data_IF_752690928963
#
_entry.id   IF_752690928963
#
_cell.length_a   1.000
_cell.length_b   1.000
_cell.length_c   1.000
_cell.angle_alpha   90.00
_cell.angle_beta   90.00
_cell.angle_gamma   90.00
#
_symmetry.space_group_name_H-M   'P 1'
#
loop_
_entity.id
_entity.type
_entity.pdbx_description
1 polymer ?
#
# COMPACT_ATOMS: atom_id res chain seq x y z
N UNK A 1 -28.90 17.56 20.22
CA UNK A 1 -27.69 18.50 19.82
C UNK A 1 -26.24 17.70 20.42
N UNK A 2 -26.04 16.81 21.55
CA UNK A 2 -25.27 16.32 21.79
C UNK A 2 -24.66 15.05 20.77
N UNK A 3 -25.81 14.49 20.32
CA UNK A 3 -25.62 13.22 19.84
C UNK A 3 -24.64 13.97 18.17
N UNK A 4 -25.09 14.85 17.73
CA UNK A 4 -24.64 15.80 16.46
C UNK A 4 -23.21 15.87 16.51
N UNK A 5 -22.91 16.74 17.67
CA UNK A 5 -21.46 17.35 18.40
C UNK A 5 -20.64 15.69 18.05
N UNK A 6 -20.76 14.52 18.67
CA UNK A 6 -20.03 13.60 18.71
C UNK A 6 -19.83 12.73 17.14
N UNK A 7 -20.91 12.95 16.55
CA UNK A 7 -20.94 12.51 15.05
C UNK A 7 -19.79 12.92 14.51
N UNK A 8 -20.20 14.50 14.44
CA UNK A 8 -18.89 15.39 14.00
C UNK A 8 -17.00 15.26 13.99
N UNK A 9 -17.17 14.86 15.48
CA UNK A 9 -15.59 14.25 15.67
C UNK A 9 -15.47 13.04 15.40
N UNK A 10 -16.13 11.94 14.64
CA UNK A 10 -15.51 11.04 14.31
C UNK A 10 -14.58 11.22 12.73
N UNK A 11 -13.40 10.35 12.87
CA UNK A 11 -12.27 10.90 11.37
C UNK A 11 -12.76 10.15 10.25
N UNK A 12 -14.19 9.63 10.24
CA UNK A 12 -14.18 9.99 8.20
C UNK A 12 -15.30 10.55 7.78
N UNK A 13 -15.65 11.16 8.82
CA UNK A 13 -16.70 12.33 8.46
C UNK A 13 -15.77 13.68 8.33
N UNK A 14 -15.86 14.35 7.24
CA UNK A 14 -15.63 15.85 6.84
C UNK A 14 -15.74 17.02 6.15
N UNK A 15 -16.26 18.04 6.65
CA UNK A 15 -16.93 19.30 6.37
C UNK A 15 -16.62 19.42 4.92
N UNK A 16 -17.24 19.75 4.06
CA UNK A 16 -17.09 20.21 2.53
C UNK A 16 -17.06 21.97 2.71
N UNK A 17 -16.65 22.11 1.56
CA UNK A 17 -16.29 24.46 1.29
C UNK A 17 -17.85 24.81 1.55
N UNK A 18 -18.93 23.90 1.10
CA UNK A 18 -20.18 24.20 0.81
C UNK A 18 -20.73 24.13 2.79
N UNK A 19 -21.13 25.39 3.27
CA UNK A 19 -21.98 25.00 4.54
C UNK A 19 -22.88 24.07 4.77
N UNK A 20 -23.02 23.21 5.88
CA UNK A 20 -24.09 22.28 6.10
C UNK A 20 -23.88 20.93 5.06
N UNK A 21 -22.31 21.10 4.48
CA UNK A 21 -22.21 19.93 3.79
C UNK A 21 -21.20 19.10 4.13
N UNK A 22 -21.24 17.02 3.93
CA UNK A 22 -20.20 16.48 4.76
C UNK A 22 -19.72 16.00 3.72
N UNK A 23 -18.83 15.23 3.82
CA UNK A 23 -18.62 14.05 3.29
C UNK A 23 -18.70 12.92 4.07
N UNK A 24 -18.66 11.02 3.83
CA UNK A 24 -18.04 10.33 3.98
C UNK A 24 -16.96 9.36 3.93
N UNK A 25 -16.47 9.43 4.32
CA UNK A 25 -14.78 8.60 3.90
C UNK A 25 -14.65 7.02 4.32
N UNK A 26 -15.11 6.21 3.19
CA UNK A 26 -15.40 4.68 3.10
C UNK A 26 -13.82 4.27 3.08
N UNK A 27 -13.52 3.22 3.71
CA UNK A 27 -11.86 2.58 3.24
C UNK A 27 -12.57 1.17 2.96
N UNK A 28 -11.19 0.48 1.61
CA UNK A 28 -11.25 -0.80 1.27
C UNK A 28 -10.15 -1.30 2.08
N UNK A 29 -10.05 -2.44 2.72
CA UNK A 29 -9.11 -2.93 3.00
C UNK A 29 -8.31 -4.31 1.74
N UNK A 30 -7.04 -3.94 1.83
CA UNK A 30 -6.47 -4.46 0.97
C UNK A 30 -6.76 -3.68 -0.99
N UNK A 31 -7.25 -2.81 -0.64
CA UNK A 31 -7.62 -2.51 -2.35
C UNK A 31 -8.89 -2.93 -2.37
N UNK A 32 -10.10 -4.38 -2.07
CA UNK A 32 -11.25 -4.66 -1.88
C UNK A 32 -12.22 -4.07 -1.85
N UNK A 33 -13.16 -4.19 -2.37
CA UNK A 33 -14.46 -3.63 -1.48
C UNK A 33 -15.71 -5.61 -2.63
N UNK A 34 -16.28 -5.25 -2.07
CA UNK A 34 -17.45 -6.69 -2.57
C UNK A 34 -18.56 -6.45 -3.14
N UNK A 35 -19.22 -6.76 -4.27
CA UNK A 35 -20.00 -6.27 -4.89
C UNK A 35 -21.32 -5.90 -3.81
N UNK A 36 -21.41 -6.52 -3.14
CA UNK A 36 -22.65 -6.26 -1.56
C UNK A 36 -21.80 -5.25 -1.13
N UNK A 37 -21.04 -4.34 -1.33
CA UNK A 37 -20.68 -3.13 -0.14
C UNK A 37 -20.71 -2.33 -0.84
N UNK A 38 -20.35 -2.25 -2.67
CA UNK A 38 -20.60 -1.63 -3.81
C UNK A 38 -22.03 -1.33 -3.46
N UNK A 39 -23.09 -1.71 -3.57
CA UNK A 39 -24.33 -1.80 -3.68
C UNK A 39 -24.80 -0.92 -2.74
N UNK A 40 -24.35 -1.39 -1.45
CA UNK A 40 -24.79 -0.74 -0.45
C UNK A 40 -24.23 1.02 -0.38
N UNK A 41 -22.83 0.85 -0.56
CA UNK A 41 -22.34 1.93 -0.49
C UNK A 41 -23.12 3.58 -1.95
N UNK A 42 -23.55 2.67 -2.78
CA UNK A 42 -24.29 3.21 -4.22
C UNK A 42 -25.73 3.82 -3.58
N UNK A 43 -26.20 2.44 -2.86
CA UNK A 43 -27.56 3.16 -2.61
C UNK A 43 -28.08 4.57 -1.29
N UNK A 44 -26.75 4.23 -0.74
CA UNK A 44 -26.76 5.67 0.31
C UNK A 44 -26.27 6.46 -0.36
N UNK A 45 -24.80 6.63 -1.50
CA UNK A 45 -24.74 7.29 -2.24
C UNK A 45 -25.71 8.49 -3.03
N UNK A 46 -27.30 7.50 -3.45
CA UNK A 46 -28.25 7.83 -4.05
C UNK A 46 -29.40 8.40 -3.30
N UNK A 47 -29.38 7.70 -2.27
CA UNK A 47 -30.23 8.42 -1.25
C UNK A 47 -29.86 9.88 -0.22
N UNK A 48 -28.87 9.72 0.23
CA UNK A 48 -28.24 10.95 1.23
C UNK A 48 -27.28 12.08 0.05
N UNK A 49 -26.43 11.46 -0.59
CA UNK A 49 -25.51 12.84 -1.46
C UNK A 49 -26.09 13.07 -2.77
N UNK A 50 -25.48 12.86 -4.05
CA UNK A 50 -25.76 13.28 -4.95
C UNK A 50 -25.90 11.99 -6.07
N UNK A 51 -25.83 10.65 -5.71
CA UNK A 51 -25.60 9.31 -6.46
C UNK A 51 -24.48 9.64 -7.14
N UNK A 52 -23.39 10.34 -6.53
CA UNK A 52 -22.06 10.44 -7.21
C UNK A 52 -21.23 9.45 -5.65
N UNK A 53 -19.81 8.85 -6.18
CA UNK A 53 -18.47 7.79 -5.37
C UNK A 53 -17.99 8.42 -5.92
N UNK A 54 -17.05 9.44 -5.27
CA UNK A 54 -15.67 9.82 -5.27
C UNK A 54 -14.31 8.79 -4.84
N UNK A 55 -13.62 7.98 -6.25
CA UNK A 55 -12.52 6.64 -6.02
C UNK A 55 -11.49 7.70 -5.42
N UNK A 56 -10.57 7.28 -4.13
CA UNK A 56 -9.74 7.84 -3.35
C UNK A 56 -8.47 7.84 -4.06
N UNK A 57 -7.37 8.37 -3.94
CA UNK A 57 -6.28 7.81 -4.14
C UNK A 57 -5.39 6.63 -3.50
N UNK A 58 -6.26 6.83 -2.47
CA UNK A 58 -6.05 5.40 -1.59
C UNK A 58 -6.92 4.44 -1.57
N UNK A 59 -7.26 4.02 -2.60
CA UNK A 59 -8.26 2.82 -2.99
C UNK A 59 -9.37 2.80 -2.17
N UNK A 60 -9.75 3.89 -1.17
CA UNK A 60 -11.05 4.18 -0.73
C UNK A 60 -11.75 4.91 -1.10
N UNK A 61 -13.13 5.17 -1.05
CA UNK A 61 -14.47 6.16 -1.88
C UNK A 61 -14.57 7.06 -1.03
N UNK A 62 -15.18 8.13 -1.31
CA UNK A 62 -16.36 9.14 -0.30
C UNK A 62 -17.30 9.34 -0.87
N UNK A 63 -18.52 9.71 -0.24
CA UNK A 63 -19.69 9.82 -0.83
C UNK A 63 -19.88 11.29 -0.42
N UNK A 64 -20.27 12.21 -1.25
CA UNK A 64 -20.01 13.71 -0.96
C UNK A 64 -21.54 14.10 -0.59
N UNK A 65 -22.15 15.16 -0.36
CA UNK A 65 -22.61 16.13 -0.44
C UNK A 65 -23.75 15.75 0.50
N UNK A 66 -23.34 15.25 1.28
CA UNK A 66 -24.45 15.03 2.64
C UNK A 66 -24.82 16.09 3.45
N UNK A 67 -26.37 16.55 4.16
CA UNK A 67 -26.42 17.53 4.62
C UNK A 67 -26.57 16.99 5.77
N UNK A 68 -26.16 18.15 6.63
CA UNK A 68 -26.23 17.59 8.19
C UNK A 68 -27.06 16.70 9.03
N UNK A 69 -28.79 17.08 8.47
CA UNK A 69 -29.82 16.77 8.80
C UNK A 69 -29.91 15.07 8.81
N UNK A 70 -28.69 14.84 7.54
CA UNK A 70 -29.12 13.63 6.84
C UNK A 70 -27.68 12.37 7.16
N UNK A 71 -26.60 13.34 7.85
CA UNK A 71 -25.58 12.26 7.95
C UNK A 71 -25.38 11.28 9.20
N UNK A 72 -26.59 11.28 10.48
CA UNK A 72 -26.71 10.45 11.09
C UNK A 72 -27.20 9.11 10.58
N UNK A 73 -28.63 9.06 9.54
CA UNK A 73 -29.21 8.20 8.64
C UNK A 73 -27.88 7.88 8.21
N UNK A 74 -27.41 8.58 7.12
CA UNK A 74 -26.14 7.49 6.19
C UNK A 74 -25.30 6.90 6.68
N UNK A 75 -24.90 7.67 7.74
CA UNK A 75 -23.19 6.44 8.87
C UNK A 75 -24.49 5.23 9.59
N UNK A 76 -25.39 5.68 9.99
CA UNK A 76 -26.39 4.17 10.46
C UNK A 76 -26.60 3.37 9.27
N UNK A 77 -26.97 3.44 8.10
CA UNK A 77 -26.88 2.06 7.36
C UNK A 77 -25.86 1.57 6.79
N UNK A 78 -24.74 2.70 6.52
CA UNK A 78 -23.04 2.24 6.30
C UNK A 78 -22.93 1.12 7.37
N UNK A 79 -23.22 2.05 8.44
CA UNK A 79 -22.20 0.81 10.08
C UNK A 79 -23.26 -0.02 10.21
N UNK A 80 -24.90 -0.42 9.86
CA UNK A 80 -25.27 -1.06 9.84
C UNK A 80 -25.37 -2.87 8.88
N UNK A 81 -24.65 -2.28 7.71
CA UNK A 81 -24.08 -3.26 6.28
C UNK A 81 -22.44 -3.55 6.88
N UNK A 82 -21.83 -3.27 7.42
CA UNK A 82 -21.19 -3.39 8.16
C UNK A 82 -19.52 -3.04 6.75
N UNK A 83 -20.17 -1.85 6.24
CA UNK A 83 -19.25 -1.10 5.30
C UNK A 83 -18.20 0.00 6.93
N UNK A 84 -16.43 -0.31 6.21
CA UNK A 84 -15.42 -0.07 7.24
C UNK A 84 -15.33 1.18 7.06
N UNK A 85 -15.05 2.41 7.62
CA UNK A 85 -15.28 3.42 7.70
C UNK A 85 -13.58 4.39 7.45
N UNK A 86 -13.43 5.08 6.91
CA UNK A 86 -11.93 5.57 6.73
C UNK A 86 -11.47 6.41 7.65
N UNK A 87 -10.47 6.82 7.61
CA UNK A 87 -9.79 7.71 8.51
C UNK A 87 -8.91 9.01 8.16
N UNK A 88 -9.51 10.38 8.98
CA UNK A 88 -8.71 11.68 8.71
C UNK A 88 -8.34 12.02 9.77
N UNK A 89 -7.13 12.94 9.66
CA UNK A 89 -6.57 13.89 10.89
C UNK A 89 -5.34 13.26 10.84
N UNK A 90 -4.81 13.31 11.93
CA UNK A 90 -3.17 12.51 12.28
C UNK A 90 -3.18 11.42 13.37
N UNK A 91 -3.40 10.71 11.92
CA UNK A 91 -3.98 8.68 12.32
C UNK A 91 -3.31 7.88 11.09
N UNK A 92 -2.92 7.17 11.20
CA UNK A 92 -2.65 5.57 9.69
C UNK A 92 -3.42 5.81 9.25
N UNK A 93 -3.50 5.36 7.79
CA UNK A 93 -4.27 5.88 6.96
C UNK A 93 -4.48 4.48 6.26
N UNK A 94 -5.83 4.27 6.15
CA UNK A 94 -6.17 3.21 5.21
C UNK A 94 -4.66 2.79 4.50
N UNK A 95 -4.45 1.05 4.36
CA UNK A 95 -3.24 0.52 3.96
C UNK A 95 -3.86 0.13 1.71
N UNK A 96 -2.62 0.75 1.08
CA UNK A 96 -2.80 0.48 0.22
C UNK A 96 -2.16 -0.79 -0.10
N UNK A 97 -2.69 -1.81 -1.06
CA UNK A 97 -2.44 -2.72 -1.93
C UNK A 97 -2.52 -3.03 -3.41
N UNK A 98 -1.10 -3.31 -4.19
CA UNK A 98 -1.67 -3.67 -5.60
C UNK A 98 -2.07 -5.42 -5.30
N UNK A 99 -2.85 -5.66 -6.20
CA UNK A 99 -3.09 -7.30 -6.59
C UNK A 99 -2.39 -8.44 -6.51
N UNK A 100 -0.75 -8.26 -5.65
CA UNK A 100 0.15 -9.41 -5.77
C UNK A 100 0.15 -10.70 -6.27
N UNK A 101 0.69 -11.62 -5.15
CA UNK A 101 1.01 -12.54 -6.42
C UNK A 101 -0.38 -13.66 -5.94
N UNK A 102 -1.90 -12.94 -5.08
CA UNK A 102 -3.21 -13.19 -5.68
C UNK A 102 -3.46 -13.51 -7.41
N UNK A 103 -3.25 -12.38 -7.76
CA UNK A 103 -3.55 -12.31 -9.36
C UNK A 103 -2.41 -11.55 -10.55
N UNK A 104 -1.60 -11.39 -9.73
CA UNK A 104 -0.60 -11.00 -10.65
C UNK A 104 0.69 -11.43 -11.08
N UNK A 105 0.97 -12.19 -12.47
CA UNK A 105 1.78 -12.95 -12.55
C UNK A 105 3.35 -12.55 -12.14
N UNK A 106 3.30 -11.30 -11.74
CA UNK A 106 4.89 -10.45 -10.77
C UNK A 106 4.87 -10.40 -9.67
N UNK A 107 3.76 -10.59 -8.89
CA UNK A 107 3.49 -11.01 -7.78
C UNK A 107 4.48 -11.71 -7.45
N UNK A 108 5.40 -11.36 -5.94
CA UNK A 108 6.31 -11.91 -5.42
C UNK A 108 5.66 -12.44 -3.92
N UNK A 109 5.02 -11.31 -3.28
CA UNK A 109 4.79 -11.83 -2.16
C UNK A 109 2.98 -11.32 -2.27
N UNK A 110 2.10 -12.44 -1.50
CA UNK A 110 0.68 -11.86 -1.23
C UNK A 110 0.78 -10.56 -0.17
N UNK A 111 -0.11 -9.57 -1.13
CA UNK A 111 -0.27 -8.07 -0.93
C UNK A 111 -1.24 -8.45 -0.09
N UNK A 112 -2.63 -8.92 -0.55
CA UNK A 112 -3.81 -9.07 0.33
C UNK A 112 -4.01 -9.47 1.75
N UNK A 113 -2.88 -10.37 1.89
CA UNK A 113 -2.94 -11.20 3.10
C UNK A 113 -2.13 -10.28 4.23
N UNK A 114 -1.21 -9.70 3.45
CA UNK A 114 -0.20 -8.50 4.63
C UNK A 114 -1.03 -7.67 4.59
N UNK A 115 -2.14 -6.68 3.91
CA UNK A 115 -2.26 -5.73 3.76
C UNK A 115 -3.13 -5.70 5.07
N UNK A 116 -4.25 -6.43 5.13
CA UNK A 116 -5.03 -7.22 5.88
C UNK A 116 -4.42 -7.18 7.15
N UNK A 117 -3.54 -7.73 7.62
CA UNK A 117 -2.46 -7.73 9.30
C UNK A 117 -2.26 -6.49 9.33
N UNK A 118 -1.66 -5.87 8.16
CA UNK A 118 -1.53 -4.42 8.53
C UNK A 118 -2.05 -3.40 8.49
N UNK A 119 -3.58 -3.51 8.11
CA UNK A 119 -4.60 -2.83 8.61
C UNK A 119 -5.44 -2.80 9.82
N UNK A 120 -5.54 -4.23 10.23
CA UNK A 120 -6.26 -4.55 11.78
C UNK A 120 -5.12 -4.04 12.54
N UNK A 121 -3.90 -4.17 12.20
CA UNK A 121 -3.15 -3.48 13.91
C UNK A 121 -2.90 -2.04 13.34
N UNK A 122 -2.44 -1.42 12.55
CA UNK A 122 -2.05 -0.20 12.43
C UNK A 122 -3.01 0.79 12.28
N UNK A 123 -3.75 0.51 11.78
CA UNK A 123 -5.10 1.39 10.99
C UNK A 123 -5.74 2.26 12.02
N UNK A 124 -6.06 3.86 11.99
CA UNK A 124 -6.68 4.27 12.85
C UNK A 124 -5.62 4.87 13.93
N UNK A 125 -4.89 4.37 14.04
CA UNK A 125 -4.25 4.53 15.44
C UNK A 125 -3.57 5.89 15.21
N UNK A 126 -3.57 6.76 16.54
CA UNK A 126 -2.74 7.73 16.54
C UNK A 126 -1.18 8.35 16.79
N UNK A 127 -0.61 8.41 15.55
CA UNK A 127 0.79 8.63 15.89
C UNK A 127 1.03 9.55 14.36
N UNK A 128 0.29 10.62 14.58
CA UNK A 128 0.55 11.71 13.23
C UNK A 128 -0.53 11.10 11.96
N UNK A 129 -0.18 12.02 10.92
CA UNK A 129 -0.64 11.31 9.47
C UNK A 129 0.02 10.54 9.11
N UNK A 130 0.34 8.92 8.96
CA UNK A 130 0.72 7.92 8.46
C UNK A 130 0.47 7.23 7.51
N UNK A 131 0.84 6.80 6.61
CA UNK A 131 0.67 6.19 5.08
C UNK A 131 1.32 4.71 5.22
N UNK A 132 0.79 3.73 4.62
CA UNK A 132 1.32 2.55 4.55
C UNK A 132 0.50 2.14 3.39
N UNK A 133 2.07 1.70 2.06
CA UNK A 133 1.30 1.19 0.70
C UNK A 133 2.43 0.31 0.83
N UNK A 134 1.63 -1.23 -0.44
CA UNK A 134 2.07 -2.55 -0.24
C UNK A 134 2.19 -2.55 -2.23
N UNK A 135 3.36 -3.26 -2.50
CA UNK A 135 3.41 -3.56 -3.63
C UNK A 135 3.97 -5.19 -3.67
N UNK A 136 3.28 -5.85 -4.85
CA UNK A 136 3.98 -7.56 -4.98
C UNK A 136 5.21 -7.63 -5.73
N UNK A 137 5.75 -6.39 -6.09
CA UNK A 137 6.53 -6.43 -6.75
C UNK A 137 7.46 -5.46 -6.96
N UNK A 138 8.86 -4.95 -7.79
CA UNK A 138 9.62 -3.60 -7.95
C UNK A 138 8.76 -3.25 -8.90
N UNK A 139 7.86 -3.68 -9.64
CA UNK A 139 6.96 -2.78 -10.51
C UNK A 139 6.56 -1.25 -10.17
N UNK A 140 6.14 -1.40 -8.54
CA UNK A 140 5.97 -0.35 -8.01
C UNK A 140 4.73 0.53 -8.15
N UNK A 141 3.54 -0.76 -8.29
CA UNK A 141 1.98 -0.20 -9.14
C UNK A 141 1.20 0.63 -7.95
N UNK A 142 1.43 0.91 -6.67
CA UNK A 142 1.44 1.36 -5.54
C UNK A 142 1.76 2.62 -5.23
N UNK A 143 3.15 2.68 -6.16
CA UNK A 143 4.23 3.52 -5.68
C UNK A 143 3.82 4.40 -4.24
N UNK A 144 4.70 2.58 -3.61
CA UNK A 144 5.32 2.91 -2.15
C UNK A 144 6.23 3.88 -1.67
N UNK A 145 6.85 4.18 -2.57
CA UNK A 145 8.28 5.16 -2.72
C UNK A 145 7.93 6.28 -1.96
N UNK A 146 6.41 7.06 -2.34
CA UNK A 146 6.09 7.86 -1.90
C UNK A 146 4.52 8.10 -0.71
N UNK A 147 4.91 7.12 0.22
CA UNK A 147 4.41 6.75 1.50
C UNK A 147 5.39 7.31 2.56
N UNK A 148 4.71 7.06 3.33
CA UNK A 148 5.34 7.24 5.16
C UNK A 148 6.24 6.11 5.11
N UNK A 149 5.34 4.74 5.02
CA UNK A 149 6.33 3.51 4.69
C UNK A 149 5.91 2.96 3.50
N UNK A 150 6.49 2.10 2.80
CA UNK A 150 6.06 1.26 1.46
C UNK A 150 6.77 0.46 1.44
N UNK A 151 6.12 -1.00 1.03
CA UNK A 151 6.44 -2.54 1.08
C UNK A 151 6.43 -2.94 -0.12
N UNK A 152 7.71 -3.30 -1.06
CA UNK A 152 7.84 -4.45 -1.83
C UNK A 152 8.25 -6.27 -1.41
N UNK A 153 7.45 -7.02 -2.28
CA UNK A 153 8.02 -8.16 -2.36
C UNK A 153 9.29 -8.09 -3.25
N UNK A 154 10.16 -8.46 -3.14
CA UNK A 154 11.57 -8.85 -3.78
C UNK A 154 12.28 -10.18 -3.47
N UNK A 155 13.19 -10.58 -4.32
CA UNK A 155 13.36 -11.59 -4.87
C UNK A 155 15.01 -11.51 -4.83
N UNK A 156 16.09 -12.72 -4.33
CA UNK A 156 17.21 -12.73 -4.84
C UNK A 156 17.33 -13.56 -5.47
N UNK A 157 17.87 -13.68 -6.51
CA UNK A 157 18.37 -14.88 -7.56
C UNK A 157 19.54 -15.14 -7.55
N UNK A 158 19.64 -16.89 -7.65
CA UNK A 158 21.20 -17.82 -7.66
C UNK A 158 21.16 -18.49 -9.09
N UNK A 159 22.07 -17.96 -9.76
CA UNK A 159 22.32 -18.89 -10.71
C UNK A 159 23.06 -20.10 -10.41
N UNK A 160 22.61 -21.10 -11.52
CA UNK A 160 22.98 -22.15 -11.78
C UNK A 160 23.81 -22.48 -12.87
N UNK A 161 24.78 -22.78 -12.94
CA UNK A 161 25.66 -23.00 -14.21
C UNK A 161 25.76 -24.24 -14.93
N UNK A 162 24.71 -25.21 -14.37
CA UNK A 162 24.80 -26.85 -14.96
C UNK A 162 23.57 -26.50 -15.56
N UNK A 163 23.00 -25.83 -15.43
CA UNK A 163 21.79 -25.95 -16.46
C UNK A 163 21.67 -24.56 -17.10
N UNK A 164 22.76 -23.73 -17.22
CA UNK A 164 22.63 -22.94 -18.14
C UNK A 164 22.60 -23.44 -19.74
N UNK A 165 21.97 -22.61 -20.82
CA UNK A 165 22.35 -23.01 -22.54
C UNK A 165 23.00 -21.81 -22.82
N UNK A 166 23.49 -20.49 -22.33
CA UNK A 166 23.91 -19.31 -22.69
C UNK A 166 23.14 -18.54 -23.48
N UNK A 167 21.81 -18.66 -23.61
CA UNK A 167 20.76 -18.56 -24.28
C UNK A 167 20.21 -16.65 -23.75
N UNK A 168 20.90 -16.18 -23.22
CA UNK A 168 21.17 -14.55 -22.87
C UNK A 168 20.13 -14.00 -22.32
N UNK A 169 18.36 -14.74 -22.22
CA UNK A 169 17.72 -13.77 -22.13
C UNK A 169 17.76 -13.52 -20.72
N UNK A 170 17.91 -13.63 -19.42
CA UNK A 170 17.94 -13.24 -18.41
C UNK A 170 18.58 -11.78 -18.40
N UNK A 171 19.78 -11.53 -19.20
CA UNK A 171 20.27 -10.34 -19.35
C UNK A 171 20.24 -9.37 -20.20
N UNK A 172 19.38 -9.86 -21.33
CA UNK A 172 17.71 -8.76 -21.96
C UNK A 172 16.81 -8.50 -21.34
N UNK A 173 16.42 -9.21 -19.81
CA UNK A 173 15.48 -8.92 -19.52
C UNK A 173 15.52 -8.64 -18.23
N UNK A 174 16.90 -8.30 -17.73
CA UNK A 174 16.90 -7.19 -16.66
C UNK A 174 16.71 -6.11 -16.64
N UNK A 175 15.89 -5.18 -16.07
CA UNK A 175 15.36 -4.06 -16.60
C UNK A 175 16.59 -2.91 -16.21
N UNK A 176 17.20 -3.04 -15.50
CA UNK A 176 18.63 -2.77 -14.20
C UNK A 176 20.01 -2.29 -15.01
N UNK A 177 20.02 -3.72 -16.14
CA UNK A 177 21.42 -4.49 -16.34
C UNK A 177 22.39 -4.95 -15.44
N UNK A 178 21.92 -5.38 -14.68
CA UNK A 178 22.31 -5.89 -13.03
C UNK A 178 23.06 -7.46 -13.60
N UNK A 179 22.41 -7.90 -14.71
CA UNK A 179 22.76 -9.21 -15.12
C UNK A 179 23.89 -9.43 -16.25
N UNK A 180 25.41 -10.12 -16.13
CA UNK A 180 26.59 -9.64 -16.73
C UNK A 180 26.92 -11.30 -17.12
N UNK A 181 27.72 -11.40 -18.47
CA UNK A 181 28.27 -12.95 -18.67
C UNK A 181 29.22 -12.22 -19.09
N UNK A 182 30.78 -13.29 -18.97
CA UNK A 182 31.74 -13.43 -19.40
C UNK A 182 31.92 -13.85 -20.57
N UNK A 183 33.38 -14.17 -20.76
CA UNK A 183 33.31 -15.01 -22.60
C UNK A 183 33.58 -15.91 -22.46
N UNK A 184 33.77 -17.02 -21.22
CA UNK A 184 33.10 -18.12 -20.75
C UNK A 184 31.60 -18.29 -20.77
N UNK A 185 30.83 -17.62 -20.66
CA UNK A 185 29.19 -18.03 -20.47
C UNK A 185 29.07 -17.89 -19.19
N UNK A 186 29.80 -17.21 -18.44
CA UNK A 186 29.71 -17.49 -16.69
C UNK A 186 28.78 -15.91 -16.55
N UNK A 187 27.53 -16.28 -15.76
CA UNK A 187 26.57 -15.13 -15.54
C UNK A 187 26.95 -14.50 -13.97
N UNK A 188 27.07 -13.47 -13.94
CA UNK A 188 26.96 -12.77 -12.30
C UNK A 188 25.90 -11.52 -12.46
N UNK A 189 25.07 -11.55 -11.00
CA UNK A 189 24.54 -10.74 -10.40
C UNK A 189 25.22 -9.35 -9.88
N UNK A 190 25.40 -8.26 -10.94
CA UNK A 190 25.51 -7.02 -10.03
C UNK A 190 24.69 -6.52 -8.76
N UNK A 191 25.12 -6.54 -7.77
CA UNK A 191 24.08 -5.90 -6.35
C UNK A 191 23.64 -5.25 -6.35
N UNK A 192 24.57 -4.23 -6.55
CA UNK A 192 24.24 -2.49 -6.47
C UNK A 192 23.04 -2.21 -7.51
N UNK A 193 23.05 -2.61 -8.29
CA UNK A 193 22.17 -2.75 -9.91
C UNK A 193 20.58 -3.39 -9.42
N UNK A 194 20.67 -4.38 -8.57
CA UNK A 194 19.82 -5.32 -8.51
C UNK A 194 18.80 -4.95 -8.11
N UNK A 195 17.88 -4.86 -8.52
CA UNK A 195 16.35 -4.30 -7.87
C UNK A 195 15.43 -5.18 -7.37
N UNK A 196 16.18 -6.86 -6.98
CA UNK A 196 15.61 -8.04 -6.46
C UNK A 196 13.87 -7.60 -7.47
N UNK A 197 13.77 -7.96 -8.91
CA UNK A 197 12.51 -8.03 -9.55
C UNK A 197 12.25 -9.30 -10.46
N UNK A 198 13.24 -9.96 -9.92
CA UNK A 198 13.14 -12.04 -10.28
C UNK A 198 12.98 -12.24 -11.77
N UNK A 199 13.34 -11.47 -12.55
CA UNK A 199 12.67 -11.24 -14.00
C UNK A 199 13.80 -12.56 -14.40
N UNK A 200 14.69 -12.45 -14.37
CA UNK A 200 16.01 -13.32 -14.54
C UNK A 200 15.54 -14.40 -14.24
N UNK A 201 15.02 -15.05 -13.48
CA UNK A 201 14.17 -16.32 -12.39
C UNK A 201 12.78 -16.13 -13.74
N UNK A 202 12.59 -15.29 -14.04
CA UNK A 202 10.80 -15.84 -15.05
C UNK A 202 11.28 -15.90 -16.32
N UNK A 203 12.42 -15.20 -16.83
CA UNK A 203 12.61 -15.26 -18.37
C UNK A 203 13.75 -16.27 -18.75
N UNK A 204 14.02 -17.07 -17.15
CA UNK A 204 15.21 -18.27 -17.48
C UNK A 204 14.15 -19.76 -18.19
N UNK A 205 14.20 -19.82 -19.71
CA UNK A 205 13.76 -21.10 -20.12
C UNK A 205 14.13 -22.63 -19.50
N UNK A 206 15.63 -22.40 -18.85
CA UNK A 206 15.74 -23.71 -18.04
C UNK A 206 16.17 -23.74 -16.85
N UNK A 207 15.72 -22.88 -16.19
CA UNK A 207 15.68 -22.46 -14.62
C UNK A 207 16.94 -22.35 -14.20
N UNK A 208 17.98 -22.19 -15.12
CA UNK A 208 19.31 -21.72 -14.25
C UNK A 208 19.02 -20.40 -13.28
N UNK A 209 18.45 -19.58 -13.71
CA UNK A 209 18.15 -18.54 -12.45
C UNK A 209 16.96 -19.06 -11.22
N UNK A 210 17.45 -18.93 -10.20
CA UNK A 210 16.39 -19.79 -8.99
C UNK A 210 16.26 -18.75 -8.27
N UNK A 211 15.39 -19.44 -7.31
CA UNK A 211 14.94 -18.20 -6.08
C UNK A 211 15.77 -18.66 -4.70
N UNK A 212 17.00 -17.73 -4.47
CA UNK A 212 17.49 -17.97 -3.39
C UNK A 212 16.83 -17.61 -2.18
N UNK A 213 16.50 -16.66 -1.75
CA UNK A 213 15.55 -15.35 -1.06
C UNK A 213 14.71 -14.81 -1.52
N UNK A 214 13.54 -15.04 -0.56
CA UNK A 214 12.24 -13.72 -0.95
C UNK A 214 11.99 -13.26 -0.26
N UNK A 215 11.60 -12.18 0.57
CA UNK A 215 11.04 -11.11 1.25
C UNK A 215 10.42 -9.63 1.02
N UNK A 216 10.54 -8.65 2.00
CA UNK A 216 10.11 -7.53 1.96
C UNK A 216 11.18 -6.47 1.39
N UNK A 217 11.25 -5.60 0.67
CA UNK A 217 11.63 -4.48 0.51
C UNK A 217 10.81 -3.01 1.21
N UNK A 218 11.75 -2.53 2.55
CA UNK A 218 10.98 -1.93 3.09
C UNK A 218 12.12 -0.59 2.66
N UNK A 219 10.51 0.55 2.33
CA UNK A 219 10.99 1.88 2.35
C UNK A 219 10.63 2.91 3.17
N UNK A 220 11.10 3.80 4.15
CA UNK A 220 10.34 4.88 5.19
C UNK A 220 11.13 6.16 4.53
N UNK A 221 10.23 7.21 4.78
CA UNK A 221 10.45 8.76 4.88
C UNK A 221 9.68 9.17 3.73
N UNK A 222 9.02 8.45 3.00
CA UNK A 222 8.56 9.13 1.74
C UNK A 222 7.60 9.59 1.67
N UNK A 223 6.89 11.07 1.35
CA UNK A 223 6.06 11.80 0.78
C UNK A 223 5.78 11.91 -0.45
N UNK A 224 4.10 12.74 -0.81
CA UNK A 224 3.84 13.30 -1.71
C UNK A 224 2.73 14.11 -1.43
N UNK A 225 3.22 15.65 -1.47
CA UNK A 225 2.42 16.84 -1.29
C UNK A 225 3.60 18.21 -1.73
N UNK A 226 3.56 19.39 -1.07
CA UNK A 226 3.82 20.21 -1.75
C UNK A 226 5.29 20.44 -1.50
N UNK A 227 6.24 19.33 -0.95
CA UNK A 227 7.63 18.85 -0.80
C UNK A 227 7.55 17.62 -1.55
N UNK A 228 7.49 17.14 -1.86
CA UNK A 228 7.73 15.33 -2.43
C UNK A 228 9.23 15.22 -2.28
N UNK A 229 9.39 13.84 -1.82
CA UNK A 229 10.45 13.33 -1.19
C UNK A 229 10.00 11.57 -1.35
N UNK A 230 11.38 10.96 -1.82
CA UNK A 230 11.34 9.73 -1.74
C UNK A 230 11.48 9.06 -0.84
N UNK A 231 11.19 7.64 -0.24
CA UNK A 231 11.35 6.76 0.92
C UNK A 231 12.82 6.40 0.39
N UNK A 232 13.96 6.02 1.15
CA UNK A 232 15.03 5.29 1.38
C UNK A 232 14.43 4.02 1.76
N UNK A 233 15.53 3.21 1.20
CA UNK A 233 15.27 1.44 1.76
C UNK A 233 16.02 1.64 3.04
N UNK A 234 15.66 0.52 3.93
CA UNK A 234 16.50 0.30 5.45
C UNK A 234 16.87 -0.35 5.22
N UNK A 235 16.95 -1.87 4.46
CA UNK A 235 18.19 -2.29 4.22
C UNK A 235 17.62 -3.83 2.90
N UNK A 236 18.30 -4.85 2.67
CA UNK A 236 18.09 -5.12 1.62
C UNK A 236 17.15 -5.92 1.18
N UNK A 237 16.77 -6.69 2.23
CA UNK A 237 15.81 -7.80 2.46
C UNK A 237 15.43 -8.51 3.40
N UNK A 238 14.15 -7.90 3.91
CA UNK A 238 13.61 -8.34 5.47
C UNK A 238 13.11 -9.90 4.94
N UNK A 239 13.09 -10.54 5.82
CA UNK A 239 12.74 -12.43 5.47
C UNK A 239 11.79 -12.93 5.86
N UNK A 240 11.01 -12.14 7.39
CA UNK A 240 9.73 -12.46 7.78
C UNK A 240 8.60 -11.58 7.85
N UNK A 241 7.63 -11.26 8.54
CA UNK A 241 6.53 -10.77 8.70
C UNK A 241 7.28 -9.96 10.15
N UNK A 242 7.93 -10.80 11.39
CA UNK A 242 8.02 -10.18 12.27
C UNK A 242 8.83 -8.95 12.59
N UNK A 243 9.89 -9.00 11.84
CA UNK A 243 10.70 -8.56 11.39
C UNK A 243 10.27 -7.47 11.02
N UNK A 244 9.52 -7.09 9.84
CA UNK A 244 8.73 -5.88 8.89
C UNK A 244 7.92 -5.18 9.82
N UNK A 245 7.63 -5.87 10.69
CA UNK A 245 6.51 -5.23 11.76
C UNK A 245 6.71 -4.63 12.91
N UNK A 246 8.32 -5.07 13.45
CA UNK A 246 9.04 -4.67 14.40
C UNK A 246 10.07 -3.01 13.53
N UNK A 247 9.90 -2.91 12.46
CA UNK A 247 10.54 -2.21 11.80
C UNK A 247 9.46 -0.84 11.85
N UNK A 248 8.44 -1.27 11.38
CA UNK A 248 7.23 -0.81 11.38
C UNK A 248 6.51 0.12 12.40
N UNK A 249 6.64 -0.48 14.08
CA UNK A 249 6.30 -0.43 15.04
C UNK A 249 7.59 1.02 15.79
N UNK A 250 8.55 0.76 15.59
CA UNK A 250 9.78 1.76 15.54
C UNK A 250 9.43 2.93 15.09
N UNK A 251 9.26 2.89 13.75
CA UNK A 251 9.18 4.41 12.77
C UNK A 251 7.73 5.07 13.20
N UNK A 252 6.66 4.17 13.70
CA UNK A 252 5.88 4.97 14.39
C UNK A 252 6.04 5.60 15.71
N UNK A 253 6.41 5.15 16.80
CA UNK A 253 7.29 5.02 18.35
C UNK A 253 7.72 6.11 17.77
N UNK A 254 8.92 6.46 17.14
CA UNK A 254 10.15 7.64 16.16
C UNK A 254 8.78 8.61 15.92
N UNK A 255 7.87 8.44 15.36
CA UNK A 255 7.11 9.72 14.82
C UNK A 255 6.34 10.34 15.58
N UNK A 256 6.03 9.61 16.60
CA UNK A 256 4.80 9.61 17.66
C UNK A 256 5.91 10.86 18.69
N UNK A 257 7.10 10.33 19.26
CA UNK A 257 7.51 10.84 19.99
C UNK A 257 8.54 12.22 19.70
N UNK A 258 8.93 12.62 18.34
CA UNK A 258 9.89 13.73 17.55
C UNK A 258 9.00 14.34 16.94
N UNK A 259 7.77 13.81 15.90
CA UNK A 259 7.23 14.55 14.95
C UNK A 259 6.21 15.59 15.68
N UNK A 260 6.66 16.59 15.03
CA UNK A 260 5.72 18.03 15.15
C UNK A 260 4.59 17.87 14.63
N UNK A 261 3.85 18.76 15.36
CA UNK A 261 2.15 19.25 14.62
C UNK A 261 1.90 19.30 12.96
N UNK A 262 1.52 18.78 12.37
CA UNK A 262 1.06 19.02 10.73
C UNK A 262 2.71 18.51 10.33
N UNK A 263 3.40 17.83 10.80
CA UNK A 263 4.84 17.16 9.97
C UNK A 263 4.77 16.54 9.42
N UNK A 264 4.77 16.03 8.66
CA UNK A 264 5.17 14.59 7.70
C UNK A 264 6.23 13.60 8.35
N UNK A 265 6.26 12.27 8.34
CA UNK A 265 7.04 11.32 8.47
C UNK A 265 7.96 11.25 7.67
N UNK A 266 8.25 11.53 6.37
CA UNK A 266 8.86 11.92 4.91
C UNK A 266 9.71 12.70 5.15
#
# INVERSE_FOLDING_TARGET
>A
MDSTKELLKRPYIIPQRQDGYYLIRIRSVAGDLTSEELAVISRVAEKYGKGVIHITTRQGCEIHNIQLDKLADAVGELEQAGILMGAGGPRVRTVMACPGSATCRNGIIDTKELSRRLDEHYFGRDAGKFKIAVCGCPNNCTKVMINDAGIMGGVVPEWDADKCTDCGRCRVSCPTGAITSNDSGVYTRQEDLCIMCGQCIRNCPEDAWQVKEKGYLLFLGGTMGKKPKMGERVQTLIKDEEELFHYLDKALEYFKEHGKRKERFG
#
